data_IF_567608289338
#
_entry.id   IF_567608289338
#
_cell.length_a   1.000
_cell.length_b   1.000
_cell.length_c   1.000
_cell.angle_alpha   90.00
_cell.angle_beta   90.00
_cell.angle_gamma   90.00
#
_symmetry.space_group_name_H-M   'P 1'
#
loop_
_entity.id
_entity.type
_entity.pdbx_description
1 polymer ?
#
# COMPACT_ATOMS: atom_id res chain seq x y z
N UNK A 1 -37.30 -7.24 21.59
CA UNK A 1 -38.54 -8.50 21.61
C UNK A 1 -38.39 -7.87 20.02
N UNK A 2 -38.51 -8.70 19.00
CA UNK A 2 -38.24 -9.04 17.57
C UNK A 2 -40.05 -9.38 16.84
N UNK A 3 -39.79 -8.83 16.33
CA UNK A 3 -41.04 -9.21 14.83
C UNK A 3 -40.46 -9.54 13.47
N UNK A 4 -40.37 -10.61 13.04
CA UNK A 4 -40.44 -10.52 12.37
C UNK A 4 -41.84 -11.03 11.20
N UNK A 5 -42.39 -9.97 10.04
CA UNK A 5 -43.11 -10.28 9.16
C UNK A 5 -42.62 -10.71 7.72
N UNK A 6 -43.47 -12.15 7.56
CA UNK A 6 -43.23 -12.56 6.61
C UNK A 6 -44.16 -11.54 5.02
N UNK A 7 -43.33 -11.87 3.84
CA UNK A 7 -43.71 -11.97 2.97
C UNK A 7 -44.22 -12.71 1.57
N UNK A 8 -45.68 -12.86 1.78
CA UNK A 8 -46.46 -14.11 0.84
C UNK A 8 -46.21 -13.61 -0.78
N UNK A 9 -45.11 -14.56 -1.41
CA UNK A 9 -45.17 -14.44 -2.86
C UNK A 9 -46.37 -15.29 -3.66
N UNK A 10 -47.24 -14.78 -4.59
CA UNK A 10 -48.33 -15.10 -4.84
C UNK A 10 -47.29 -15.52 -6.82
N UNK A 11 -47.62 -17.29 -6.88
CA UNK A 11 -47.35 -17.37 -8.52
C UNK A 11 -48.49 -17.06 -9.25
N UNK A 12 -47.79 -16.39 -9.93
CA UNK A 12 -48.77 -16.13 -11.24
C UNK A 12 -47.69 -16.63 -12.74
N UNK A 13 -48.69 -17.44 -13.00
CA UNK A 13 -48.25 -18.53 -14.07
C UNK A 13 -49.34 -17.85 -14.89
N UNK A 14 -48.06 -16.66 -15.85
CA UNK A 14 -48.77 -16.91 -17.28
C UNK A 14 -47.83 -17.05 -18.01
N UNK A 15 -48.57 -17.97 -19.13
CA UNK A 15 -47.46 -19.17 -20.53
C UNK A 15 -46.81 -17.60 -21.30
N UNK A 16 -45.91 -17.56 -21.50
CA UNK A 16 -45.73 -16.43 -22.68
C UNK A 16 -44.28 -17.52 -23.20
N UNK A 17 -44.18 -17.69 -24.52
CA UNK A 17 -42.92 -18.59 -25.07
C UNK A 17 -41.45 -17.88 -24.50
N UNK A 18 -40.90 -18.71 -23.94
CA UNK A 18 -38.94 -18.46 -23.73
C UNK A 18 -38.50 -17.90 -24.79
N UNK A 19 -38.33 -16.89 -25.26
CA UNK A 19 -37.38 -16.80 -26.37
C UNK A 19 -35.79 -16.76 -25.47
N UNK A 20 -34.91 -17.96 -25.78
CA UNK A 20 -33.93 -17.99 -24.74
C UNK A 20 -33.43 -16.52 -25.25
N UNK A 21 -33.14 -15.31 -24.42
CA UNK A 21 -31.27 -14.48 -24.29
C UNK A 21 -30.97 -15.23 -24.83
N UNK A 22 -29.96 -15.09 -25.67
CA UNK A 22 -28.57 -15.34 -25.96
C UNK A 22 -28.06 -14.28 -25.00
N UNK A 23 -27.35 -15.11 -24.20
CA UNK A 23 -25.99 -13.85 -23.03
C UNK A 23 -25.16 -13.50 -23.98
N UNK A 24 -26.10 -12.44 -24.65
CA UNK A 24 -24.26 -11.40 -25.11
C UNK A 24 -23.23 -11.27 -24.35
N UNK A 25 -22.59 -12.06 -23.94
CA UNK A 25 -21.22 -11.55 -22.67
C UNK A 25 -20.82 -10.28 -23.38
N UNK A 26 -20.58 -9.10 -22.73
CA UNK A 26 -19.95 -8.03 -23.43
C UNK A 26 -18.35 -8.55 -24.26
N UNK A 27 -18.65 -8.31 -25.16
CA UNK A 27 -16.95 -8.07 -25.86
C UNK A 27 -16.34 -7.17 -25.51
N UNK A 28 -15.30 -7.21 -24.64
CA UNK A 28 -14.60 -6.16 -23.87
C UNK A 28 -13.31 -6.56 -22.91
N UNK A 29 -13.73 -7.68 -22.46
CA UNK A 29 -12.62 -7.57 -21.49
C UNK A 29 -11.07 -7.39 -22.06
N UNK A 30 -10.60 -6.47 -21.56
CA UNK A 30 -9.13 -6.21 -21.88
C UNK A 30 -8.60 -7.29 -21.72
N UNK A 31 -8.17 -8.17 -22.53
CA UNK A 31 -7.52 -9.14 -23.07
C UNK A 31 -5.89 -8.77 -22.68
N UNK A 32 -4.89 -8.86 -21.86
CA UNK A 32 -3.69 -8.77 -21.27
C UNK A 32 -2.52 -9.01 -22.40
N UNK A 33 -1.97 -7.78 -22.92
CA UNK A 33 -0.53 -9.01 -24.21
C UNK A 33 0.17 -9.78 -23.87
N UNK A 34 0.09 -10.70 -24.32
CA UNK A 34 0.64 -11.82 -24.59
C UNK A 34 1.91 -12.11 -23.08
N UNK A 35 2.64 -10.87 -23.79
CA UNK A 35 4.01 -10.95 -22.69
C UNK A 35 3.71 -10.43 -21.37
N UNK A 36 2.65 -9.63 -21.04
CA UNK A 36 2.34 -9.65 -19.81
C UNK A 36 1.79 -10.41 -18.83
N UNK A 37 0.71 -10.95 -19.92
CA UNK A 37 0.58 -12.70 -19.19
C UNK A 37 1.71 -13.24 -18.79
N UNK A 38 2.68 -13.77 -19.50
CA UNK A 38 3.37 -14.71 -19.23
C UNK A 38 4.39 -13.97 -18.08
N UNK A 39 4.97 -12.77 -17.71
CA UNK A 39 5.06 -11.68 -16.77
C UNK A 39 4.65 -11.84 -15.14
N UNK A 40 3.13 -12.02 -15.22
CA UNK A 40 2.62 -11.64 -14.17
C UNK A 40 1.76 -13.33 -13.90
N UNK A 41 1.97 -14.39 -14.62
CA UNK A 41 2.01 -15.34 -14.30
C UNK A 41 2.18 -15.81 -12.86
N UNK A 42 3.36 -15.74 -12.58
CA UNK A 42 4.00 -15.99 -11.29
C UNK A 42 3.10 -15.70 -10.28
N UNK A 43 2.80 -14.51 -9.87
CA UNK A 43 2.12 -13.65 -9.13
C UNK A 43 0.29 -14.33 -8.94
N UNK A 44 0.06 -14.36 -10.49
CA UNK A 44 -1.07 -14.88 -10.17
C UNK A 44 -1.65 -16.30 -9.57
N UNK A 45 -0.63 -17.06 -9.53
CA UNK A 45 -0.36 -18.33 -9.44
C UNK A 45 0.31 -18.42 -7.88
N UNK A 46 0.87 -17.23 -7.35
CA UNK A 46 1.48 -17.27 -5.84
C UNK A 46 -0.06 -16.88 -4.67
N UNK A 47 -0.99 -15.69 -5.36
CA UNK A 47 -2.30 -15.60 -4.85
C UNK A 47 -1.91 -15.26 -3.33
N UNK A 48 -0.99 -15.65 -2.33
CA UNK A 48 -1.20 -15.54 -1.07
C UNK A 48 0.18 -15.26 -0.79
N UNK A 49 0.45 -13.78 0.37
CA UNK A 49 1.33 -12.89 0.52
C UNK A 49 1.13 -12.01 1.42
N UNK A 50 2.70 -11.70 2.40
CA UNK A 50 2.29 -10.59 3.54
C UNK A 50 2.29 -9.09 2.45
N UNK A 51 1.52 -8.43 3.04
CA UNK A 51 1.68 -7.40 3.14
C UNK A 51 1.98 -6.62 4.22
N UNK A 52 2.92 -5.41 4.52
CA UNK A 52 3.27 -4.47 5.40
C UNK A 52 3.12 -3.19 5.36
N UNK A 53 2.19 -2.44 6.02
CA UNK A 53 2.25 -1.10 6.45
C UNK A 53 2.63 -0.77 7.68
N UNK A 54 4.24 0.23 7.69
CA UNK A 54 4.96 0.46 9.11
C UNK A 54 5.88 1.56 8.44
N UNK A 55 5.49 2.32 9.59
CA UNK A 55 6.47 3.45 9.80
C UNK A 55 6.73 4.07 11.04
N UNK A 56 7.40 5.24 11.31
CA UNK A 56 6.96 6.14 12.81
C UNK A 56 5.96 6.43 13.10
N UNK A 57 5.07 6.20 12.38
CA UNK A 57 3.72 6.55 12.90
C UNK A 57 3.31 5.28 13.78
N UNK A 58 3.97 4.20 14.19
CA UNK A 58 3.85 3.09 15.09
C UNK A 58 3.67 3.52 16.51
N UNK A 59 4.66 4.86 16.80
CA UNK A 59 4.83 4.90 17.78
C UNK A 59 3.37 5.68 18.39
N UNK A 60 2.25 6.14 17.81
CA UNK A 60 1.01 6.61 17.76
C UNK A 60 0.16 5.57 18.02
N UNK A 61 0.36 4.41 16.72
CA UNK A 61 -0.89 2.85 17.09
C UNK A 61 -1.89 3.64 15.61
N UNK A 62 -1.82 4.78 15.21
CA UNK A 62 -2.65 5.57 14.36
C UNK A 62 -2.03 4.71 13.03
N UNK A 63 -3.05 5.11 12.14
CA UNK A 63 -2.88 4.66 10.36
C UNK A 63 -1.83 5.76 9.45
N UNK A 64 -1.38 4.99 9.15
CA UNK A 64 0.03 5.48 8.66
C UNK A 64 -0.62 6.96 7.30
N UNK A 65 0.07 7.72 7.19
CA UNK A 65 -0.14 8.53 6.25
C UNK A 65 -1.82 9.51 6.62
N UNK A 66 -2.87 9.17 6.68
CA UNK A 66 -3.55 9.08 6.80
C UNK A 66 -4.21 10.08 8.12
N UNK A 67 -3.55 9.50 8.93
CA UNK A 67 -3.60 10.15 10.90
C UNK A 67 -2.93 11.62 10.32
N UNK A 68 -1.64 11.70 9.52
CA UNK A 68 -1.20 12.77 9.77
C UNK A 68 -1.92 14.31 9.17
N UNK A 69 -2.03 14.90 10.50
CA UNK A 69 -2.86 16.34 10.14
C UNK A 69 -4.08 16.24 10.82
N UNK A 70 -4.98 14.82 10.77
CA UNK A 70 -6.04 14.44 11.27
C UNK A 70 -6.12 13.99 12.68
N UNK A 71 -5.87 12.63 13.17
CA UNK A 71 -5.58 11.90 14.49
C UNK A 71 -4.41 12.82 15.39
N UNK A 72 -3.37 12.82 14.15
CA UNK A 72 -1.89 13.10 15.31
C UNK A 72 -1.71 14.77 14.32
N UNK A 73 -1.74 15.57 15.11
CA UNK A 73 -1.20 17.19 14.62
C UNK A 73 0.02 17.27 13.69
N UNK A 74 0.19 17.99 12.53
CA UNK A 74 0.97 17.76 11.63
C UNK A 74 2.56 17.63 11.75
N UNK A 75 2.87 18.88 13.04
CA UNK A 75 4.46 18.69 13.21
C UNK A 75 4.54 17.68 14.21
N UNK A 76 3.90 16.72 14.92
CA UNK A 76 4.28 15.97 15.79
C UNK A 76 4.39 14.61 14.91
N UNK A 77 3.43 14.92 14.18
CA UNK A 77 3.87 13.50 12.79
C UNK A 77 4.65 13.83 12.36
N UNK A 78 5.08 14.51 11.79
CA UNK A 78 6.46 14.73 11.29
C UNK A 78 7.89 14.71 11.93
N UNK A 79 7.45 14.90 12.89
CA UNK A 79 8.67 14.74 14.25
C UNK A 79 9.03 13.34 14.74
N UNK A 80 8.20 12.32 14.12
CA UNK A 80 7.81 10.79 14.99
C UNK A 80 9.31 10.23 14.48
N UNK A 81 9.94 10.41 13.42
CA UNK A 81 11.11 9.63 12.99
C UNK A 81 12.01 10.00 14.12
N UNK A 82 11.99 11.39 14.79
CA UNK A 82 13.44 11.80 15.60
C UNK A 82 13.50 10.67 16.55
N UNK A 83 12.18 9.72 16.89
CA UNK A 83 12.27 8.84 17.83
C UNK A 83 12.21 7.71 17.30
N UNK A 84 11.63 7.28 16.48
CA UNK A 84 11.59 5.63 15.44
C UNK A 84 12.41 5.30 15.61
N UNK A 85 13.23 4.36 16.92
CA UNK A 85 13.80 3.65 17.14
C UNK A 85 13.41 1.51 17.20
N UNK A 86 13.04 1.30 16.40
CA UNK A 86 12.63 -0.32 16.21
C UNK A 86 13.64 -1.59 16.49
N UNK A 87 14.62 -1.32 17.53
CA UNK A 87 15.45 -2.15 18.07
C UNK A 87 15.12 -3.62 17.99
N UNK A 88 14.32 -4.20 18.14
CA UNK A 88 13.65 -5.59 17.63
C UNK A 88 13.27 -5.84 16.44
N UNK A 89 13.54 -4.90 15.66
CA UNK A 89 13.59 -5.03 13.84
C UNK A 89 14.39 -6.33 13.21
N UNK A 90 13.92 -7.45 13.17
CA UNK A 90 14.55 -8.66 12.24
C UNK A 90 14.05 -8.90 11.08
N UNK A 91 14.72 -8.61 9.80
CA UNK A 91 13.99 -8.98 8.88
C UNK A 91 14.04 -10.31 8.43
N UNK A 92 14.80 -10.87 8.98
CA UNK A 92 14.97 -12.36 8.86
C UNK A 92 14.08 -13.39 9.18
N UNK A 93 13.20 -12.77 10.70
CA UNK A 93 12.67 -13.31 11.36
C UNK A 93 10.99 -12.67 10.62
N UNK A 94 10.70 -12.19 10.20
CA UNK A 94 9.91 -11.43 9.67
C UNK A 94 9.47 -12.40 8.29
N UNK A 95 10.79 -12.34 7.26
CA UNK A 95 10.76 -13.32 5.90
C UNK A 95 10.24 -14.76 6.62
N UNK A 96 10.89 -15.32 7.83
CA UNK A 96 11.07 -16.62 7.86
C UNK A 96 9.49 -17.30 8.26
N UNK A 97 9.35 -15.99 9.26
CA UNK A 97 7.59 -15.92 9.43
C UNK A 97 6.55 -16.41 8.19
N UNK A 98 6.94 -15.22 7.35
CA UNK A 98 6.11 -15.40 5.90
C UNK A 98 5.90 -16.54 4.86
N UNK A 99 7.68 -17.30 5.23
CA UNK A 99 7.18 -18.25 4.32
C UNK A 99 6.83 -19.58 5.30
N UNK A 100 7.05 -19.46 6.36
CA UNK A 100 6.41 -21.07 7.30
C UNK A 100 4.65 -20.63 7.20
N UNK A 101 4.17 -19.29 7.13
CA UNK A 101 2.85 -18.99 6.79
C UNK A 101 2.51 -19.71 5.30
N UNK A 102 3.08 -20.06 4.49
CA UNK A 102 3.23 -20.52 3.02
C UNK A 102 2.87 -19.33 2.35
N UNK A 103 3.52 -18.10 2.31
CA UNK A 103 3.06 -17.24 1.70
C UNK A 103 4.22 -17.18 0.38
N UNK A 104 4.56 -16.74 -0.76
CA UNK A 104 4.93 -16.55 -1.84
C UNK A 104 5.39 -15.29 -2.39
N UNK A 105 4.99 -14.36 -1.29
CA UNK A 105 5.71 -12.45 -1.45
C UNK A 105 5.81 -12.14 -0.33
N UNK A 106 6.60 -10.51 -0.60
CA UNK A 106 6.33 -9.62 0.72
C UNK A 106 6.71 -8.16 0.03
N UNK A 107 5.18 -7.39 0.26
CA UNK A 107 5.11 -6.51 -0.27
C UNK A 107 5.57 -5.47 0.98
N UNK A 108 6.31 -4.54 0.91
CA UNK A 108 6.49 -3.71 2.18
C UNK A 108 6.13 -2.03 1.55
N UNK A 109 5.63 -1.21 2.49
CA UNK A 109 5.40 0.16 2.56
C UNK A 109 6.96 0.95 2.35
N UNK A 110 7.34 1.11 0.94
CA UNK A 110 8.96 1.51 1.26
C UNK A 110 9.04 3.55 2.09
N UNK A 111 7.80 3.82 1.01
CA UNK A 111 7.15 5.22 1.41
C UNK A 111 5.83 5.08 1.27
N UNK A 112 5.08 5.85 2.09
CA UNK A 112 3.55 6.00 1.83
C UNK A 112 3.48 7.51 1.87
N UNK A 113 1.93 8.15 1.53
CA UNK A 113 1.24 9.55 1.67
C UNK A 113 2.23 10.33 2.14
N UNK A 114 2.82 9.94 3.85
CA UNK A 114 3.40 10.93 4.32
C UNK A 114 4.91 11.27 3.90
N UNK A 115 5.22 10.97 3.07
CA UNK A 115 6.69 10.88 2.32
C UNK A 115 7.90 10.89 3.26
N UNK A 116 7.64 9.78 4.32
CA UNK A 116 8.69 9.27 5.03
C UNK A 116 9.58 7.81 4.67
N UNK A 117 10.90 7.97 4.25
CA UNK A 117 11.39 6.85 3.17
C UNK A 117 11.79 5.73 4.57
N UNK A 118 11.65 4.50 3.85
CA UNK A 118 11.99 3.28 4.87
C UNK A 118 13.13 2.73 4.83
N UNK A 119 13.82 3.88 3.68
CA UNK A 119 15.59 3.04 2.75
C UNK A 119 15.97 4.40 3.14
N UNK A 120 17.42 4.09 2.60
CA UNK A 120 18.93 5.09 2.37
C UNK A 120 18.32 5.77 1.02
N UNK A 121 18.45 7.21 0.93
CA UNK A 121 18.04 8.21 -0.19
C UNK A 121 18.51 9.33 0.00
N UNK A 122 19.49 10.32 -0.71
CA UNK A 122 20.07 11.39 -1.44
C UNK A 122 18.49 12.19 -1.90
N UNK A 123 17.69 12.18 -2.14
CA UNK A 123 16.40 12.66 -2.54
C UNK A 123 16.13 13.64 -1.43
N UNK A 124 16.29 13.02 -0.25
CA UNK A 124 15.26 13.87 1.50
C UNK A 124 15.76 13.19 2.06
N UNK A 125 16.10 13.98 3.16
CA UNK A 125 16.28 13.77 4.66
C UNK A 125 15.44 13.48 5.91
N UNK A 126 13.99 13.05 5.08
CA UNK A 126 13.13 12.73 5.93
C UNK A 126 12.89 11.03 5.28
N UNK A 127 13.89 10.71 6.06
CA UNK A 127 13.96 8.77 5.87
C UNK A 127 14.88 8.41 6.91
N UNK A 128 14.65 7.16 6.52
CA UNK A 128 14.95 6.49 8.10
C UNK A 128 16.64 6.33 8.74
N UNK A 129 17.40 6.84 8.07
CA UNK A 129 19.03 7.13 8.05
C UNK A 129 19.12 8.35 8.82
N UNK A 130 18.15 8.95 8.66
CA UNK A 130 17.60 10.36 10.00
C UNK A 130 17.16 9.58 10.93
N UNK A 131 16.66 8.82 11.56
CA UNK A 131 16.25 8.50 12.72
C UNK A 131 17.16 7.79 13.16
N UNK A 132 17.03 7.79 15.00
CA UNK A 132 17.75 7.05 15.91
C UNK A 132 17.89 5.24 15.64
N UNK A 133 17.43 5.10 14.59
CA UNK A 133 17.48 3.50 14.14
C UNK A 133 18.66 3.49 13.02
N UNK A 134 18.23 4.45 12.22
CA UNK A 134 19.74 4.61 11.00
C UNK A 134 20.33 3.29 10.20
N UNK A 135 19.05 2.16 9.95
CA UNK A 135 19.33 1.12 9.23
C UNK A 135 18.33 1.05 7.85
N UNK A 136 18.99 0.54 7.06
CA UNK A 136 17.63 0.44 5.50
C UNK A 136 16.97 -0.39 5.97
N UNK A 137 15.67 -0.58 6.34
CA UNK A 137 14.84 -1.80 6.44
C UNK A 137 14.54 -2.08 4.86
N UNK A 138 14.18 -1.40 4.21
CA UNK A 138 14.42 -2.01 2.52
C UNK A 138 14.92 -2.97 2.38
N UNK A 139 15.97 -2.30 2.11
CA UNK A 139 17.57 -3.49 1.73
C UNK A 139 17.48 -4.58 2.56
N UNK A 140 17.17 -4.49 4.10
CA UNK A 140 17.23 -5.68 4.91
C UNK A 140 16.09 -6.53 4.22
N UNK A 141 15.23 -6.44 4.72
CA UNK A 141 14.08 -7.56 4.11
C UNK A 141 14.31 -7.73 2.37
N UNK A 142 15.00 -6.66 1.51
CA UNK A 142 14.58 -7.58 -0.08
C UNK A 142 16.43 -8.56 -0.26
N UNK A 143 16.94 -8.32 0.75
CA UNK A 143 17.85 -9.30 0.68
C UNK A 143 17.57 -10.52 1.97
N UNK A 144 16.89 -10.37 2.82
CA UNK A 144 16.16 -11.69 3.54
C UNK A 144 15.42 -12.17 2.56
N UNK A 145 14.56 -11.88 1.66
CA UNK A 145 13.44 -12.46 0.79
C UNK A 145 14.38 -12.98 0.06
N UNK A 146 15.34 -12.84 -1.15
CA UNK A 146 16.28 -13.02 -1.31
C UNK A 146 16.58 -14.48 -1.19
N UNK A 147 17.58 -14.29 -0.10
CA UNK A 147 18.15 -15.54 0.54
C UNK A 147 17.09 -16.66 1.12
N UNK A 148 15.68 -16.59 1.23
CA UNK A 148 14.47 -17.27 1.31
C UNK A 148 13.67 -17.69 0.37
N UNK A 149 14.05 -16.98 -1.02
CA UNK A 149 13.63 -17.60 -2.29
C UNK A 149 12.37 -16.58 -1.86
N UNK A 150 11.48 -15.65 -1.13
CA UNK A 150 10.00 -15.10 -1.42
C UNK A 150 10.75 -13.48 -2.38
N UNK A 151 9.30 -13.62 -3.22
CA UNK A 151 9.44 -12.68 -3.73
C UNK A 151 9.79 -11.32 -3.24
N UNK A 152 9.97 -9.89 -3.68
CA UNK A 152 10.05 -9.16 -2.57
C UNK A 152 9.40 -8.03 -3.88
N UNK A 153 7.91 -7.24 -3.50
CA UNK A 153 7.55 -5.63 -3.62
C UNK A 153 7.79 -4.88 -3.21
N UNK A 154 7.13 -3.85 -3.19
CA UNK A 154 7.27 -2.49 -2.83
C UNK A 154 6.38 -1.66 -3.01
N UNK A 155 5.71 -1.20 -2.24
CA UNK A 155 4.59 0.09 -2.49
C UNK A 155 5.12 1.19 -2.47
N UNK A 156 5.55 1.55 -3.38
CA UNK A 156 5.96 3.13 -3.27
C UNK A 156 4.71 4.27 -3.78
N UNK A 157 4.68 5.26 -2.83
CA UNK A 157 3.39 6.02 -3.16
C UNK A 157 3.79 7.18 -3.78
N UNK A 158 3.09 7.67 -4.88
CA UNK A 158 3.41 8.23 -6.07
C UNK A 158 3.20 9.75 -5.40
N UNK A 159 2.33 10.17 -4.74
CA UNK A 159 1.23 10.94 -3.71
C UNK A 159 2.83 11.28 -2.17
N UNK A 160 3.09 12.35 -1.92
CA UNK A 160 3.83 12.92 -0.80
C UNK A 160 3.46 14.42 -0.05
N UNK A 161 2.53 13.70 0.76
CA UNK A 161 2.16 15.06 1.47
C UNK A 161 3.08 16.01 2.45
N UNK A 162 4.29 15.28 2.58
CA UNK A 162 5.47 15.93 3.11
C UNK A 162 6.36 17.15 1.72
N UNK A 163 6.73 16.28 0.86
CA UNK A 163 7.47 16.75 -0.23
C UNK A 163 6.91 18.56 -0.60
N UNK A 164 7.74 19.44 -0.67
CA UNK A 164 7.41 20.63 -0.61
C UNK A 164 6.64 21.19 -2.29
N UNK A 165 6.94 20.62 -2.87
CA UNK A 165 7.09 20.81 -4.30
C UNK A 165 5.57 19.78 -4.52
N UNK A 166 4.94 19.21 -4.33
CA UNK A 166 4.14 18.07 -4.21
C UNK A 166 2.46 18.97 -3.54
N UNK A 167 1.58 18.95 -4.76
CA UNK A 167 0.39 19.75 -4.62
C UNK A 167 -0.40 19.72 -3.03
N UNK A 168 -0.41 18.75 -2.69
CA UNK A 168 -1.39 18.72 -1.29
C UNK A 168 -0.40 18.26 -0.24
N UNK A 169 -0.95 18.91 0.87
CA UNK A 169 0.32 18.68 2.02
C UNK A 169 -0.76 17.84 3.21
N UNK A 170 -2.15 17.04 2.71
CA UNK A 170 -2.69 16.67 3.76
C UNK A 170 -3.75 15.57 3.56
N UNK A 171 -4.54 14.88 3.99
CA UNK A 171 -5.43 13.39 3.59
C UNK A 171 -6.05 14.27 2.59
N UNK A 172 -7.47 13.84 1.38
CA UNK A 172 -8.22 14.32 1.18
C UNK A 172 -8.00 15.78 0.24
N UNK A 173 -7.14 15.94 -0.23
CA UNK A 173 -6.19 17.22 -0.88
C UNK A 173 -6.58 18.24 -0.70
N UNK A 174 -7.32 18.44 0.65
CA UNK A 174 -8.34 19.75 1.23
C UNK A 174 -7.23 20.92 1.79
N UNK A 175 -5.99 20.31 1.86
CA UNK A 175 -4.52 21.35 2.24
C UNK A 175 -3.46 21.73 0.81
N UNK A 176 -3.65 22.56 -0.48
CA UNK A 176 -3.20 23.11 -1.38
C UNK A 176 -1.80 23.64 -0.57
N UNK A 177 -0.64 23.28 -1.18
CA UNK A 177 0.33 23.96 -0.89
C UNK A 177 0.36 25.37 -1.66
N UNK A 178 1.21 26.80 -1.60
CA UNK A 178 0.90 27.83 -2.44
C UNK A 178 1.70 27.85 -3.61
N UNK A 179 2.70 26.79 -3.81
CA UNK A 179 3.65 27.09 -4.74
C UNK A 179 4.16 25.35 -5.54
N UNK A 180 3.42 24.76 -5.16
CA UNK A 180 3.87 23.41 -6.12
C UNK A 180 3.98 23.90 -7.12
N UNK A 181 5.78 22.70 -7.36
CA UNK A 181 6.31 22.44 -8.31
C UNK A 181 6.13 20.86 -9.18
N UNK A 182 5.30 20.48 -10.28
CA UNK A 182 5.00 19.26 -10.09
C UNK A 182 6.35 18.88 -10.96
N UNK A 183 6.98 20.00 -11.75
CA UNK A 183 8.30 19.29 -12.63
C UNK A 183 9.49 18.80 -11.46
N UNK A 184 9.77 19.71 -10.42
CA UNK A 184 10.67 19.49 -9.37
C UNK A 184 10.63 18.39 -8.71
N UNK A 185 9.16 18.03 -8.48
CA UNK A 185 8.13 16.55 -7.75
C UNK A 185 8.85 15.27 -9.04
N UNK A 186 8.90 15.75 -10.09
CA UNK A 186 8.92 14.45 -11.25
C UNK A 186 10.01 14.29 -11.06
N UNK A 187 11.50 14.95 -10.40
CA UNK A 187 12.58 15.01 -10.81
C UNK A 187 13.25 13.88 -9.47
N UNK A 188 12.59 14.50 -8.43
CA UNK A 188 12.38 13.95 -7.20
C UNK A 188 12.14 12.44 -7.38
N UNK A 189 11.11 11.78 -8.09
CA UNK A 189 10.68 10.25 -8.23
C UNK A 189 11.52 9.93 -9.19
N UNK A 190 12.44 10.01 -9.70
CA UNK A 190 13.41 9.22 -11.17
C UNK A 190 14.52 8.74 -10.09
#
# INVERSE_FOLDING_TARGET
>A
KWWMKGIFAGLLIVGGNMVAAEDTQPAGGNQEPPANAARLAWWRDARFGMFIHWGPVSLKGTEIGWSRGADVPLEEYDSLHKQFNPEQFNAREWVALAKQAGMKYLVFTTKHHDGFCMFDTKETDFNIMHSPFGRDVVKELAEACRQEGLAFGTYHSVCDWHHPDFPHGSPGGTSLKPHPNLDGYEQYLR
#
